data_IF_764982776568
#
_entry.id   IF_764982776568
#
_cell.length_a   1.000
_cell.length_b   1.000
_cell.length_c   1.000
_cell.angle_alpha   90.00
_cell.angle_beta   90.00
_cell.angle_gamma   90.00
#
_symmetry.space_group_name_H-M   'P 1'
#
loop_
_entity.id
_entity.type
_entity.pdbx_description
1 polymer ?
#
# COMPACT_ATOMS: atom_id res chain seq x y z
N UNK A 1 -11.24 26.26 1.15
CA UNK A 1 -9.71 26.38 0.21
C UNK A 1 -9.52 24.97 -0.67
N UNK A 2 -9.97 25.36 -2.00
CA UNK A 2 -9.52 24.59 -3.11
C UNK A 2 -8.05 24.66 -3.60
N UNK A 3 -7.60 23.43 -2.76
CA UNK A 3 -6.18 23.78 -3.15
C UNK A 3 -5.89 23.62 -5.03
N UNK A 4 -5.06 24.63 -5.17
CA UNK A 4 -4.71 24.24 -6.81
C UNK A 4 -3.39 24.01 -7.32
N UNK A 5 -3.45 23.18 -7.77
CA UNK A 5 -1.25 22.77 -7.89
C UNK A 5 -1.64 21.35 -8.23
N UNK A 6 -0.42 20.88 -8.69
CA UNK A 6 -0.03 19.61 -9.19
C UNK A 6 -0.16 18.65 -8.03
N UNK A 7 -0.27 17.70 -7.91
CA UNK A 7 -0.17 16.83 -6.66
C UNK A 7 1.70 16.81 -7.04
N UNK A 8 2.55 16.44 -7.93
CA UNK A 8 3.86 16.54 -7.66
C UNK A 8 4.45 17.58 -6.94
N UNK A 9 3.90 18.56 -6.64
CA UNK A 9 4.16 19.65 -5.96
C UNK A 9 3.75 19.71 -4.58
N UNK A 10 3.06 18.54 -3.83
CA UNK A 10 2.93 18.34 -2.60
C UNK A 10 4.23 17.38 -1.88
N UNK A 11 4.52 17.61 -0.78
CA UNK A 11 5.39 16.23 -0.08
C UNK A 11 4.42 15.11 0.29
N UNK A 12 4.63 14.04 0.55
CA UNK A 12 4.09 13.60 1.48
C UNK A 12 3.22 13.17 2.40
N UNK A 13 4.05 14.15 3.44
CA UNK A 13 3.24 14.51 4.69
C UNK A 13 2.23 15.49 4.17
N UNK A 14 1.86 16.38 3.42
CA UNK A 14 0.80 17.41 2.86
C UNK A 14 0.14 16.51 2.15
N UNK A 15 0.53 15.88 1.38
CA UNK A 15 -0.76 14.73 0.75
C UNK A 15 -1.51 13.74 2.23
N UNK A 16 -1.11 13.70 2.65
CA UNK A 16 -1.53 12.90 4.09
C UNK A 16 -2.35 13.81 4.54
N UNK A 17 -2.16 15.08 5.44
CA UNK A 17 -2.71 16.11 5.94
C UNK A 17 -4.14 16.72 4.95
N UNK A 18 -3.74 16.57 3.30
CA UNK A 18 -5.15 16.89 2.76
C UNK A 18 -6.43 15.45 2.67
N UNK A 19 -5.60 14.68 2.98
CA UNK A 19 -6.58 13.39 3.34
C UNK A 19 -7.37 13.25 4.47
N UNK A 20 -6.38 13.59 5.31
CA UNK A 20 -7.38 13.88 6.67
C UNK A 20 -8.44 14.92 6.94
N UNK A 21 -7.85 16.27 6.00
CA UNK A 21 -8.95 17.60 6.37
C UNK A 21 -9.69 17.16 5.11
N UNK A 22 -10.11 16.76 4.11
CA UNK A 22 -10.94 16.30 3.43
C UNK A 22 -11.93 14.82 3.78
N UNK A 23 -11.39 14.10 4.79
CA UNK A 23 -12.19 13.11 5.02
C UNK A 23 -12.00 11.97 4.14
N UNK A 24 -11.29 11.80 3.23
CA UNK A 24 -11.29 11.11 2.47
C UNK A 24 -11.06 9.49 3.02
N UNK A 25 -11.92 8.40 2.13
CA UNK A 25 -11.90 7.06 2.24
C UNK A 25 -10.69 6.57 0.96
N UNK A 26 -10.47 5.67 1.36
CA UNK A 26 -9.83 4.99 0.01
C UNK A 26 -8.43 4.94 0.39
N UNK A 27 -7.42 4.16 -0.91
CA UNK A 27 -6.26 3.78 -1.03
C UNK A 27 -5.35 4.39 -1.84
N UNK A 28 -4.04 5.14 -1.35
CA UNK A 28 -3.01 5.54 -1.79
C UNK A 28 -1.84 4.84 -2.34
N UNK A 29 -1.40 4.94 -3.54
CA UNK A 29 -0.35 3.84 -3.86
C UNK A 29 0.49 5.18 -4.73
N UNK A 30 1.93 4.33 -3.85
CA UNK A 30 3.03 5.05 -4.04
C UNK A 30 4.11 4.20 -4.24
N UNK A 31 4.48 4.85 -5.94
CA UNK A 31 5.52 4.24 -6.58
C UNK A 31 6.79 4.85 -5.94
N UNK A 32 7.60 4.13 -5.77
CA UNK A 32 9.19 4.93 -5.23
C UNK A 32 10.24 3.88 -6.41
N UNK A 33 11.59 4.58 -6.28
CA UNK A 33 12.36 3.93 -7.12
C UNK A 33 13.00 2.75 -6.07
N UNK A 34 12.74 2.19 -5.37
CA UNK A 34 12.99 1.07 -4.40
C UNK A 34 11.86 0.43 -4.30
N UNK A 35 11.05 1.07 -3.30
CA UNK A 35 9.94 0.70 -2.74
C UNK A 35 8.52 1.05 -3.00
N UNK A 36 7.57 -0.17 -3.12
CA UNK A 36 6.15 0.43 -3.58
C UNK A 36 5.44 0.54 -2.20
N UNK A 37 4.77 1.72 -1.97
CA UNK A 37 3.98 1.90 -0.96
C UNK A 37 2.24 1.56 -1.04
N UNK A 38 1.71 1.34 -0.23
CA UNK A 38 -0.04 0.65 -0.08
C UNK A 38 -0.39 1.55 1.27
N UNK A 39 -1.36 2.84 0.90
CA UNK A 39 -1.51 2.93 2.18
C UNK A 39 -3.09 3.11 2.36
N UNK A 40 -4.27 3.01 3.35
CA UNK A 40 -5.42 2.38 3.46
C UNK A 40 -5.93 3.63 4.43
N UNK A 41 -7.38 4.25 4.00
CA UNK A 41 -7.40 4.98 4.68
C UNK A 41 -9.00 5.39 5.04
N UNK A 42 -9.52 5.49 6.07
CA UNK A 42 -10.89 5.57 6.56
C UNK A 42 -11.33 6.97 7.30
N UNK A 43 -12.20 7.56 6.51
CA UNK A 43 -12.69 8.97 7.17
C UNK A 43 -11.44 9.83 7.41
N UNK A 44 -10.48 9.89 6.46
CA UNK A 44 -9.27 10.75 6.63
C UNK A 44 -8.31 10.06 7.51
N UNK A 45 -8.39 9.04 8.18
CA UNK A 45 -7.86 8.41 9.04
C UNK A 45 -7.35 7.31 8.35
N UNK A 46 -5.55 6.81 8.51
CA UNK A 46 -4.56 5.93 8.04
C UNK A 46 -5.28 4.14 8.82
N UNK A 47 -5.84 3.53 8.35
CA UNK A 47 -6.26 2.11 9.02
C UNK A 47 -4.80 0.89 8.51
N UNK A 48 -4.68 1.31 7.61
CA UNK A 48 -3.27 0.02 7.03
C UNK A 48 -2.30 0.43 6.18
N UNK A 49 -1.19 0.16 6.56
CA UNK A 49 0.26 0.19 5.21
C UNK A 49 0.87 -0.94 4.95
N UNK A 50 1.18 -0.97 3.60
CA UNK A 50 1.94 -1.86 3.24
C UNK A 50 3.29 -1.19 2.71
N UNK A 51 4.24 -0.77 3.10
CA UNK A 51 5.40 -0.46 2.65
C UNK A 51 6.66 -1.41 2.17
N UNK A 52 7.35 -1.18 1.40
CA UNK A 52 8.53 -2.20 0.27
C UNK A 52 7.56 -3.62 -0.18
N UNK A 53 8.86 -4.34 -0.42
CA UNK A 53 8.18 -5.56 -1.14
C UNK A 53 8.34 -6.57 -0.02
N UNK A 54 7.11 -6.83 0.87
CA UNK A 54 6.70 -7.96 1.68
C UNK A 54 6.11 -8.85 0.37
N UNK A 55 6.73 -9.16 -1.17
CA UNK A 55 6.21 -10.07 -1.41
C UNK A 55 6.75 -11.36 -0.81
N UNK A 56 5.78 -11.70 0.50
CA UNK A 56 5.79 -13.32 0.16
C UNK A 56 4.64 -14.08 -0.86
N UNK A 57 5.33 -14.54 -1.50
CA UNK A 57 4.32 -14.67 -2.65
C UNK A 57 2.95 -16.18 -2.19
N UNK A 58 2.13 -15.62 -2.04
CA UNK A 58 0.77 -16.49 -1.74
C UNK A 58 1.25 -17.98 -1.80
N UNK A 59 1.92 -18.49 -2.55
CA UNK A 59 2.14 -19.78 -2.55
C UNK A 59 3.29 -20.04 -1.92
N UNK A 60 4.36 -19.13 -1.30
CA UNK A 60 5.24 -19.35 -0.34
C UNK A 60 4.29 -19.35 1.06
N UNK A 61 3.90 -18.41 1.42
CA UNK A 61 2.64 -18.61 2.68
C UNK A 61 1.85 -20.27 2.96
N UNK A 62 1.34 -20.30 1.62
CA UNK A 62 0.83 -22.18 1.38
C UNK A 62 1.83 -22.90 1.67
N UNK A 63 3.24 -22.81 1.12
CA UNK A 63 4.24 -23.67 1.22
C UNK A 63 4.41 -23.89 3.22
N UNK A 64 4.73 -22.71 3.83
CA UNK A 64 5.36 -22.71 4.87
C UNK A 64 3.52 -23.06 6.02
N UNK A 65 2.76 -22.81 5.32
CA UNK A 65 1.88 -23.25 6.47
C UNK A 65 1.37 -24.16 6.12
N UNK A 66 2.04 -25.25 5.67
CA UNK A 66 1.84 -26.77 4.93
C UNK A 66 0.86 -27.21 4.09
N UNK A 67 -0.01 -26.26 3.50
CA UNK A 67 -1.14 -26.30 3.03
C UNK A 67 -1.24 -26.82 1.71
N UNK A 68 0.31 -26.77 0.64
CA UNK A 68 0.79 -27.59 -0.33
C UNK A 68 2.27 -28.00 -0.25
N UNK A 69 2.96 -29.05 -1.15
CA UNK A 69 3.77 -29.41 -0.48
C UNK A 69 5.08 -28.46 -1.64
N UNK A 70 6.33 -28.69 -1.17
CA UNK A 70 7.53 -27.82 -2.11
C UNK A 70 7.42 -28.25 -3.82
N UNK A 71 6.92 -29.94 -3.84
CA UNK A 71 6.86 -30.34 -5.32
C UNK A 71 5.91 -29.57 -6.26
N UNK A 72 4.54 -29.05 -5.56
CA UNK A 72 3.16 -28.35 -5.66
C UNK A 72 3.78 -26.88 -6.00
N UNK A 73 4.35 -26.17 -5.41
CA UNK A 73 5.05 -24.98 -5.60
C UNK A 73 5.91 -24.38 -6.70
N UNK A 74 6.55 -25.72 -6.80
CA UNK A 74 8.13 -25.86 -8.30
C UNK A 74 6.87 -26.06 -9.28
N UNK A 75 5.33 -26.20 -9.55
CA UNK A 75 4.70 -26.41 -10.92
C UNK A 75 3.69 -25.57 -11.08
N UNK A 76 3.68 -24.42 -10.14
CA UNK A 76 2.32 -23.68 -10.41
C UNK A 76 3.30 -22.06 -10.22
#
# INVERSE_FOLDING_TARGET
MALKGNLKDFSITQLLNLINLAMKSGALYIEGTTDIGHLYFRDGKMTYAIIGQQERSLLQLMVESKKISQAQYSLL
#
